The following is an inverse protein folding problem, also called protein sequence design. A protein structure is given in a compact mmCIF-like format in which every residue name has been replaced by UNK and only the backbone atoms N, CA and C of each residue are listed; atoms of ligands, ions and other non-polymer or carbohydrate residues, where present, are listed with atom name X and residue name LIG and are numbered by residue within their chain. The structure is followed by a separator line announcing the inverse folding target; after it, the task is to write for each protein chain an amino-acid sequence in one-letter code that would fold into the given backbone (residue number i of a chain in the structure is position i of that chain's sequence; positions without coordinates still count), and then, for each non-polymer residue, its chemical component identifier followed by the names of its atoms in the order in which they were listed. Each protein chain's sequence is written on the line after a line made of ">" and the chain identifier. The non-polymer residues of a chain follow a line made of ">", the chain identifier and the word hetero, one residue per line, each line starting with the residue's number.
data_IF_812661332757
#
_entry.id   IF_812661332757
#
_cell.length_a   1.000
_cell.length_b   1.000
_cell.length_c   1.000
_cell.angle_alpha   90.00
_cell.angle_beta   90.00
_cell.angle_gamma   90.00
#
_symmetry.space_group_name_H-M   'P 1'
#
loop_
_entity.id
_entity.type
_entity.pdbx_description
1 polymer ?
#
# COMPACT_ATOMS: atom_id res chain seq x y z
N UNK A 1 -51.51 -20.98 -31.00
CA UNK A 1 -50.37 -22.05 -30.80
C UNK A 1 -49.93 -21.86 -29.87
N UNK A 2 -49.22 -22.72 -28.66
CA UNK A 2 -49.09 -22.20 -27.65
C UNK A 2 -47.43 -22.68 -28.03
N UNK A 3 -46.69 -21.49 -27.32
CA UNK A 3 -45.02 -21.49 -27.74
C UNK A 3 -44.45 -22.07 -26.11
N UNK A 4 -43.72 -23.00 -25.56
CA UNK A 4 -43.33 -23.80 -24.61
C UNK A 4 -41.97 -22.85 -24.25
N UNK A 5 -42.32 -22.42 -23.20
CA UNK A 5 -40.96 -21.57 -22.66
C UNK A 5 -39.98 -22.30 -21.85
N UNK A 6 -38.73 -22.94 -21.94
CA UNK A 6 -37.77 -23.62 -21.49
C UNK A 6 -37.10 -22.90 -20.66
N UNK A 7 -37.53 -23.54 -19.09
CA UNK A 7 -36.79 -23.09 -18.15
C UNK A 7 -35.06 -23.67 -18.34
N UNK A 8 -34.30 -22.87 -18.15
CA UNK A 8 -32.53 -23.50 -18.26
C UNK A 8 -32.20 -22.95 -16.56
N UNK A 9 -32.02 -24.34 -15.76
CA UNK A 9 -31.60 -24.70 -14.51
C UNK A 9 -30.60 -24.14 -15.09
N UNK A 10 -29.83 -22.90 -13.57
CA UNK A 10 -27.95 -22.41 -13.98
C UNK A 10 -27.27 -24.42 -13.25
N UNK A 11 -26.65 -24.90 -14.09
CA UNK A 11 -25.58 -26.03 -13.68
C UNK A 11 -24.82 -25.27 -12.68
N UNK A 12 -23.99 -26.33 -11.42
CA UNK A 12 -23.18 -25.53 -10.44
C UNK A 12 -21.78 -25.26 -11.32
N UNK A 13 -21.33 -26.21 -12.66
CA UNK A 13 -20.30 -26.50 -13.47
C UNK A 13 -20.11 -25.32 -14.01
N UNK A 14 -21.35 -24.12 -14.46
CA UNK A 14 -20.85 -22.99 -15.15
C UNK A 14 -20.05 -21.57 -14.44
N UNK A 15 -19.77 -22.32 -13.01
CA UNK A 15 -18.67 -21.24 -11.94
C UNK A 15 -17.54 -21.66 -12.18
N UNK A 16 -17.30 -22.62 -12.28
CA UNK A 16 -15.81 -23.46 -12.51
C UNK A 16 -15.56 -22.89 -13.85
N UNK A 17 -15.77 -22.31 -14.86
CA UNK A 17 -15.13 -22.44 -16.26
C UNK A 17 -15.29 -20.88 -16.27
N UNK A 18 -16.00 -20.47 -15.53
CA UNK A 18 -15.31 -18.81 -15.05
C UNK A 18 -14.49 -18.48 -14.19
N UNK A 19 -13.56 -19.55 -13.34
CA UNK A 19 -12.34 -19.05 -12.75
C UNK A 19 -11.16 -19.17 -13.72
N UNK A 20 -11.75 -20.27 -14.65
CA UNK A 20 -10.55 -20.83 -15.47
C UNK A 20 -10.35 -19.56 -16.80
N UNK A 21 -10.76 -18.54 -16.86
CA UNK A 21 -11.06 -17.96 -18.22
C UNK A 21 -9.57 -17.38 -18.53
N UNK A 22 -9.25 -17.45 -19.90
CA UNK A 22 -7.56 -17.13 -20.48
C UNK A 22 -7.27 -15.20 -20.21
N UNK A 23 -8.32 -14.49 -19.65
CA UNK A 23 -8.01 -13.67 -19.69
C UNK A 23 -7.62 -13.26 -18.11
N UNK A 24 -8.28 -14.22 -17.24
CA UNK A 24 -7.60 -14.03 -15.98
C UNK A 24 -5.30 -14.01 -16.06
N UNK A 25 -5.51 -15.10 -16.57
CA UNK A 25 -3.82 -15.66 -16.97
C UNK A 25 -3.15 -14.57 -17.51
N UNK A 26 -3.74 -14.02 -18.78
CA UNK A 26 -3.29 -12.68 -19.51
C UNK A 26 -2.91 -11.25 -18.59
N UNK A 27 -3.54 -10.84 -17.67
CA UNK A 27 -3.48 -10.06 -16.45
C UNK A 27 -2.67 -10.40 -15.19
N UNK A 28 -2.28 -11.59 -15.05
CA UNK A 28 -1.08 -12.05 -14.15
C UNK A 28 -0.01 -12.33 -14.70
N UNK A 29 -0.01 -12.21 -16.19
CA UNK A 29 1.11 -12.50 -16.91
C UNK A 29 2.45 -10.64 -17.25
N UNK A 30 0.96 -9.48 -16.40
CA UNK A 30 1.52 -8.21 -16.91
C UNK A 30 1.72 -7.95 -15.39
N UNK A 31 1.26 -7.78 -14.97
CA UNK A 31 1.81 -8.16 -13.23
C UNK A 31 2.97 -8.74 -12.90
N UNK A 32 3.40 -9.57 -13.42
CA UNK A 32 4.19 -10.72 -12.96
C UNK A 32 5.65 -10.23 -13.80
N UNK A 33 5.97 -8.99 -14.37
CA UNK A 33 7.25 -8.17 -14.60
C UNK A 33 7.72 -7.44 -13.70
N UNK A 34 6.84 -6.81 -12.82
CA UNK A 34 7.39 -6.32 -11.71
C UNK A 34 7.81 -7.08 -10.35
N UNK A 35 7.52 -8.16 -10.74
CA UNK A 35 7.69 -9.27 -9.40
C UNK A 35 8.50 -10.35 -9.35
N UNK A 36 9.77 -10.53 -8.57
CA UNK A 36 10.69 -11.58 -8.41
C UNK A 36 10.20 -13.00 -8.66
N UNK A 37 11.04 -14.07 -9.11
CA UNK A 37 10.43 -15.13 -9.32
C UNK A 37 10.39 -16.11 -8.18
N UNK A 38 10.87 -15.38 -6.70
CA UNK A 38 10.67 -15.96 -5.75
C UNK A 38 9.23 -15.62 -5.05
N UNK A 39 8.39 -14.65 -5.89
CA UNK A 39 7.06 -13.79 -5.36
C UNK A 39 5.81 -14.81 -6.40
N UNK A 40 6.37 -15.30 -7.92
CA UNK A 40 5.34 -15.95 -8.45
C UNK A 40 5.57 -16.95 -8.38
N UNK A 41 6.51 -18.17 -7.21
CA UNK A 41 6.16 -19.42 -6.95
C UNK A 41 4.43 -18.72 -5.57
N UNK A 42 3.18 -19.80 -6.15
CA UNK A 42 2.39 -19.87 -5.19
C UNK A 42 3.13 -20.75 -4.28
N UNK A 43 2.10 -20.51 -2.92
CA UNK A 43 2.64 -21.53 -2.10
C UNK A 43 2.99 -22.78 -2.70
N UNK A 44 4.10 -23.76 -2.58
CA UNK A 44 4.20 -24.98 -3.55
C UNK A 44 3.22 -25.78 -2.09
N UNK A 45 2.08 -26.50 -3.08
CA UNK A 45 1.71 -27.77 -2.22
C UNK A 45 2.47 -28.55 -2.14
N UNK A 46 3.84 -28.75 -1.23
CA UNK A 46 5.58 -29.66 -0.82
C UNK A 46 4.13 -30.00 0.23
N UNK A 47 3.39 -31.26 -0.35
CA UNK A 47 2.22 -32.11 0.35
C UNK A 47 1.08 -31.54 -0.15
N UNK A 48 0.48 -31.59 -1.08
CA UNK A 48 -0.69 -31.53 -1.41
C UNK A 48 -1.70 -32.43 -0.55
N UNK A 49 -2.47 -31.68 0.50
CA UNK A 49 -3.61 -32.87 1.10
C UNK A 49 -3.99 -33.44 0.41
N UNK A 50 -4.55 -34.60 0.93
CA UNK A 50 -4.64 -35.66 0.34
C UNK A 50 -6.36 -35.33 0.05
N UNK A 51 -7.19 -35.36 -0.93
CA UNK A 51 -8.36 -35.27 -1.27
C UNK A 51 -9.12 -36.31 -1.20
N UNK A 52 -10.25 -35.91 -0.54
CA UNK A 52 -11.12 -37.54 0.11
C UNK A 52 -12.08 -37.82 -1.04
N UNK A 53 -12.66 -38.38 -1.28
CA UNK A 53 -13.58 -39.23 -1.83
C UNK A 53 -14.39 -38.18 -2.76
N UNK A 54 -14.92 -37.19 -2.60
CA UNK A 54 -15.68 -36.22 -2.85
C UNK A 54 -14.68 -34.64 -2.99
N UNK A 55 -13.50 -34.64 -3.56
CA UNK A 55 -12.37 -33.97 -3.72
C UNK A 55 -12.22 -32.50 -2.58
N UNK A 56 -12.48 -32.60 -1.10
CA UNK A 56 -11.97 -31.59 -0.60
C UNK A 56 -10.78 -32.62 0.27
N UNK A 57 -9.62 -31.17 0.31
CA UNK A 57 -8.52 -30.65 1.14
C UNK A 57 -8.64 -31.38 2.66
N UNK A 58 -8.26 -32.69 2.96
CA UNK A 58 -8.04 -32.81 4.05
C UNK A 58 -6.69 -32.30 4.56
N UNK A 59 -6.90 -30.96 5.60
CA UNK A 59 -5.61 -30.72 6.51
C UNK A 59 -5.11 -31.19 7.65
N UNK A 60 -6.40 -32.78 8.06
CA UNK A 60 -6.11 -32.60 9.30
C UNK A 60 -4.85 -33.26 9.43
N UNK A 61 -4.22 -33.87 9.34
CA UNK A 61 -2.55 -34.48 9.01
C UNK A 61 -1.32 -33.45 9.23
N UNK A 62 -1.63 -32.26 8.66
CA UNK A 62 -1.17 -31.44 8.52
C UNK A 62 -0.96 -30.26 9.84
N UNK A 63 -2.31 -29.78 10.17
CA UNK A 63 -2.98 -28.92 10.90
C UNK A 63 -2.93 -30.12 12.75
N UNK A 64 -2.51 -29.32 13.16
CA UNK A 64 -2.71 -30.17 14.92
C UNK A 64 -3.47 -28.56 15.56
N UNK A 65 -4.62 -29.03 16.61
CA UNK A 65 -5.53 -27.90 16.95
C UNK A 65 -4.54 -27.86 18.27
N UNK A 66 -4.63 -26.52 18.49
CA UNK A 66 -3.75 -26.38 19.79
C UNK A 66 -5.33 -26.40 20.67
N UNK A 67 -4.80 -26.54 22.08
CA UNK A 67 -5.46 -26.71 23.57
C UNK A 67 -6.09 -25.42 23.99
N UNK A 68 -6.05 -24.22 23.39
CA UNK A 68 -6.56 -22.84 23.32
C UNK A 68 -7.95 -22.75 22.13
N UNK A 69 -7.93 -23.32 21.44
CA UNK A 69 -8.54 -23.44 20.11
C UNK A 69 -9.58 -22.26 20.57
N UNK A 70 -10.66 -22.27 21.60
CA UNK A 70 -11.67 -21.37 21.79
C UNK A 70 -11.45 -19.69 21.54
N UNK A 71 -10.69 -19.76 22.00
CA UNK A 71 -9.79 -18.00 22.46
C UNK A 71 -9.51 -17.21 21.31
N UNK A 72 -8.97 -18.33 20.15
CA UNK A 72 -8.33 -17.71 19.17
C UNK A 72 -8.90 -17.42 18.04
N UNK A 73 -8.68 -16.52 17.13
CA UNK A 73 -9.38 -16.15 16.20
C UNK A 73 -9.20 -16.70 14.62
N UNK A 74 -8.62 -17.39 14.76
CA UNK A 74 -7.78 -18.05 12.92
C UNK A 74 -7.53 -19.20 12.86
N UNK A 75 -7.49 -19.79 11.35
CA UNK A 75 -7.48 -20.59 10.89
C UNK A 75 -6.22 -20.57 9.58
N UNK A 76 -5.27 -20.78 9.68
CA UNK A 76 -4.02 -20.97 8.76
C UNK A 76 -4.40 -21.97 7.60
N UNK A 77 -4.68 -21.64 6.46
CA UNK A 77 -4.62 -23.35 5.58
C UNK A 77 -3.41 -23.20 4.44
N UNK A 78 -2.51 -24.62 4.57
CA UNK A 78 -1.27 -24.42 3.98
C UNK A 78 -1.29 -23.79 2.48
N UNK A 79 -2.49 -23.68 1.75
CA UNK A 79 -2.32 -22.96 0.70
C UNK A 79 -2.49 -21.25 0.87
N UNK A 80 -2.61 -20.88 1.88
CA UNK A 80 -2.22 -19.42 2.09
C UNK A 80 -3.75 -18.95 2.35
N UNK A 81 -4.31 -19.57 2.25
CA UNK A 81 -6.08 -19.02 2.70
C UNK A 81 -6.10 -18.91 4.70
N UNK A 82 -6.67 -17.69 4.92
CA UNK A 82 -6.42 -16.65 6.64
C UNK A 82 -8.05 -17.06 6.26
N UNK A 83 -9.07 -17.96 7.39
CA UNK A 83 -10.07 -17.15 7.86
C UNK A 83 -10.36 -16.77 9.21
N UNK A 84 -10.87 -16.12 8.98
CA UNK A 84 -10.92 -15.18 10.39
C UNK A 84 -12.09 -15.18 10.85
N UNK A 85 -12.70 -15.39 12.20
CA UNK A 85 -13.97 -15.13 12.97
C UNK A 85 -14.44 -14.08 13.98
N UNK A 86 -14.99 -13.73 12.94
CA UNK A 86 -15.79 -12.14 13.19
C UNK A 86 -16.78 -11.76 14.81
N UNK A 87 -16.75 -13.00 15.48
CA UNK A 87 -17.54 -13.30 16.61
C UNK A 87 -16.72 -13.45 18.07
N UNK A 88 -15.49 -13.29 17.61
CA UNK A 88 -14.39 -13.45 19.06
C UNK A 88 -14.11 -12.23 19.39
N UNK A 89 -13.44 -11.87 20.71
CA UNK A 89 -13.61 -10.92 21.11
C UNK A 89 -12.34 -10.14 20.79
N UNK A 90 -11.20 -10.86 20.11
CA UNK A 90 -10.03 -10.57 19.63
C UNK A 90 -9.97 -10.08 18.18
N UNK A 91 -11.08 -10.44 17.67
CA UNK A 91 -11.46 -9.94 15.92
C UNK A 91 -10.58 -8.71 15.77
N UNK A 92 -10.96 -7.67 16.69
CA UNK A 92 -10.64 -6.42 15.95
C UNK A 92 -9.06 -6.32 15.92
N UNK A 93 -8.39 -6.58 16.56
CA UNK A 93 -6.97 -6.78 16.53
C UNK A 93 -6.15 -7.81 15.13
N UNK A 94 -6.96 -8.55 15.57
CA UNK A 94 -6.71 -10.15 14.16
C UNK A 94 -7.28 -9.40 12.70
N UNK A 95 -8.13 -8.50 12.74
CA UNK A 95 -8.89 -7.85 11.49
C UNK A 95 -7.87 -6.91 11.00
N UNK A 96 -7.17 -6.39 12.37
CA UNK A 96 -6.16 -4.79 11.89
C UNK A 96 -5.05 -5.55 11.45
N UNK A 97 -4.27 -6.14 12.02
CA UNK A 97 -3.25 -7.14 11.39
C UNK A 97 -3.35 -7.58 10.12
N UNK A 98 -4.54 -9.23 9.61
CA UNK A 98 -4.77 -9.47 8.76
C UNK A 98 -4.89 -8.01 7.65
N UNK A 99 -5.16 -6.99 7.45
CA UNK A 99 -5.67 -6.13 6.53
C UNK A 99 -4.08 -5.43 6.06
N UNK A 100 -3.13 -5.46 7.01
CA UNK A 100 -1.89 -5.35 6.90
C UNK A 100 -0.95 -6.25 6.06
N UNK A 101 -1.14 -7.57 6.57
CA UNK A 101 -0.13 -8.58 5.61
C UNK A 101 -0.90 -9.46 4.77
N UNK A 102 -2.36 -9.52 4.89
CA UNK A 102 -3.30 -10.16 3.69
C UNK A 102 -4.26 -9.77 2.76
N UNK A 103 -4.56 -10.31 2.10
CA UNK A 103 -5.66 -9.53 0.96
C UNK A 103 -7.13 -9.90 0.97
N UNK A 104 -7.84 -9.28 1.16
CA UNK A 104 -9.17 -9.76 1.78
C UNK A 104 -10.09 -10.45 0.43
N UNK A 105 -10.41 -11.97 0.74
CA UNK A 105 -11.01 -12.20 -0.61
C UNK A 105 -12.92 -12.64 -0.69
N UNK A 106 -12.96 -12.42 0.76
CA UNK A 106 -14.51 -12.38 0.71
C UNK A 106 -15.01 -11.90 2.28
N UNK A 107 -15.73 -11.03 2.49
CA UNK A 107 -16.02 -10.74 4.13
C UNK A 107 -17.65 -11.41 4.30
N UNK A 108 -17.91 -12.32 4.63
CA UNK A 108 -19.63 -12.36 4.95
C UNK A 108 -19.64 -11.93 6.73
N UNK A 109 -20.80 -11.94 7.49
CA UNK A 109 -21.37 -11.45 8.40
C UNK A 109 -20.36 -12.55 9.69
N UNK A 110 -20.16 -13.75 9.59
CA UNK A 110 -19.27 -14.62 10.57
C UNK A 110 -18.27 -15.06 10.56
N UNK A 111 -17.51 -14.98 9.25
CA UNK A 111 -16.48 -15.64 8.78
C UNK A 111 -15.49 -15.01 7.36
N UNK A 112 -14.83 -14.16 7.87
CA UNK A 112 -14.02 -13.42 7.06
C UNK A 112 -13.00 -14.71 6.22
N UNK A 113 -12.50 -14.83 4.94
CA UNK A 113 -11.83 -15.33 4.49
C UNK A 113 -10.37 -14.00 3.61
N UNK A 114 -9.11 -14.26 3.80
CA UNK A 114 -8.04 -13.41 3.73
C UNK A 114 -7.13 -14.41 3.02
N UNK A 115 -6.30 -13.85 1.99
CA UNK A 115 -5.24 -14.88 1.44
C UNK A 115 -4.02 -14.30 1.06
N UNK A 116 -3.13 -15.12 1.99
CA UNK A 116 -1.53 -14.56 1.57
C UNK A 116 -1.31 -14.36 0.31
N UNK A 117 -0.43 -13.26 -0.20
CA UNK A 117 -0.39 -13.03 -1.63
C UNK A 117 1.34 -12.80 -1.30
N UNK A 118 2.64 -13.09 -1.94
CA UNK A 118 3.61 -12.27 -1.69
C UNK A 118 3.50 -10.74 -2.10
N UNK A 119 3.14 -10.04 -2.87
CA UNK A 119 2.49 -8.94 -2.67
C UNK A 119 1.84 -7.98 -1.71
N UNK A 120 1.14 -8.94 -0.35
CA UNK A 120 0.49 -8.07 0.98
C UNK A 120 1.61 -8.47 1.74
N UNK A 121 2.64 -9.27 1.15
CA UNK A 121 3.37 -9.86 2.61
C UNK A 121 4.36 -8.57 2.37
N UNK A 122 5.13 -7.70 0.88
CA UNK A 122 5.86 -7.02 0.37
C UNK A 122 5.06 -5.49 0.67
N UNK A 123 4.08 -5.44 0.83
CA UNK A 123 3.16 -4.45 1.82
C UNK A 123 3.56 -4.24 2.82
N UNK A 124 3.70 -5.16 4.13
CA UNK A 124 3.47 -5.43 5.36
C UNK A 124 5.19 -5.27 5.65
N UNK A 125 5.86 -5.77 4.80
CA UNK A 125 7.51 -5.23 5.26
C UNK A 125 7.72 -4.08 4.95
N UNK A 126 7.13 -3.65 3.99
CA UNK A 126 7.48 -1.81 3.88
C UNK A 126 7.14 -1.23 4.83
N UNK A 127 5.33 -1.60 5.70
CA UNK A 127 5.28 -0.46 6.72
C UNK A 127 6.16 -0.76 7.79
N UNK A 128 6.85 -1.91 7.43
CA UNK A 128 8.19 -1.74 9.08
C UNK A 128 7.58 -3.15 9.81
N UNK A 129 7.05 -4.16 9.48
CA UNK A 129 6.52 -5.16 10.08
C UNK A 129 7.61 -6.10 9.92
N UNK A 130 8.55 -6.51 10.52
CA UNK A 130 9.38 -7.96 10.94
C UNK A 130 8.73 -8.91 10.31
N UNK A 131 9.42 -9.87 9.94
CA UNK A 131 9.22 -10.95 9.63
C UNK A 131 9.14 -12.06 10.86
N UNK A 132 10.05 -11.85 11.97
CA UNK A 132 9.62 -12.74 13.08
C UNK A 132 8.55 -12.27 13.47
N UNK A 133 7.85 -11.13 13.89
CA UNK A 133 6.75 -10.84 14.38
C UNK A 133 5.76 -11.19 13.27
N UNK A 134 5.97 -11.10 12.22
CA UNK A 134 4.22 -11.81 11.49
C UNK A 134 4.15 -13.04 11.58
N UNK A 135 4.88 -14.49 12.09
CA UNK A 135 5.00 -15.01 12.11
C UNK A 135 4.51 -15.14 13.43
N UNK A 136 5.24 -14.85 14.65
CA UNK A 136 4.76 -14.96 16.42
C UNK A 136 3.31 -14.51 15.78
N UNK A 137 2.70 -13.54 15.30
CA UNK A 137 1.43 -13.29 15.53
C UNK A 137 0.31 -14.17 15.09
N UNK A 138 0.61 -14.87 13.81
CA UNK A 138 0.28 -15.59 13.20
C UNK A 138 -0.17 -17.19 14.45
N UNK A 139 0.84 -16.86 14.97
CA UNK A 139 1.11 -18.69 15.87
C UNK A 139 0.52 -18.28 17.24
N UNK A 140 -0.01 -16.90 17.80
CA UNK A 140 -0.68 -16.07 18.49
C UNK A 140 -1.61 -16.12 18.67
N UNK A 141 -2.76 -15.93 17.29
CA UNK A 141 -4.05 -15.73 16.55
C UNK A 141 -4.53 -17.17 15.91
N UNK A 142 -3.53 -18.08 15.54
CA UNK A 142 -4.18 -18.93 15.35
C UNK A 142 -4.71 -20.65 15.96
N UNK A 143 -5.79 -21.10 15.67
CA UNK A 143 -6.25 -22.05 16.62
C UNK A 143 -5.32 -23.50 16.10
N UNK A 144 -5.05 -23.26 15.15
CA UNK A 144 -4.21 -24.61 14.22
C UNK A 144 -2.45 -24.49 14.65
N UNK A 145 -1.87 -25.23 14.83
CA UNK A 145 -0.40 -24.85 14.16
C UNK A 145 -0.29 -24.01 12.88
N UNK A 146 0.79 -23.47 12.96
CA UNK A 146 1.00 -22.87 11.58
C UNK A 146 1.70 -23.82 10.53
N UNK A 147 1.76 -24.30 9.12
CA UNK A 147 2.32 -25.14 8.31
C UNK A 147 3.69 -24.72 8.08
N UNK A 148 4.27 -25.40 7.98
CA UNK A 148 6.40 -25.37 7.72
C UNK A 148 6.19 -24.60 6.18
N UNK A 149 5.22 -24.56 5.38
CA UNK A 149 5.36 -24.51 3.73
C UNK A 149 4.59 -22.87 4.23
N UNK A 150 4.19 -22.74 5.17
CA UNK A 150 3.81 -21.14 4.71
C UNK A 150 4.78 -20.15 5.77
N UNK A 151 5.63 -20.57 6.65
CA UNK A 151 6.33 -20.11 7.81
C UNK A 151 7.59 -19.56 6.20
N UNK A 152 7.98 -20.86 5.56
CA UNK A 152 9.28 -20.93 4.61
C UNK A 152 8.63 -19.68 3.74
N UNK A 153 7.78 -19.94 3.08
CA UNK A 153 6.70 -18.56 2.38
C UNK A 153 6.65 -17.02 2.58
N UNK A 154 6.31 -17.08 3.86
CA UNK A 154 6.64 -15.64 4.50
C UNK A 154 8.72 -15.64 4.78
N UNK A 155 9.21 -16.57 4.77
CA UNK A 155 10.57 -15.69 5.04
C UNK A 155 11.01 -15.53 3.37
N UNK A 156 10.68 -16.44 2.87
CA UNK A 156 11.41 -16.16 1.69
C UNK A 156 10.81 -14.86 1.01
N UNK A 157 9.68 -14.46 1.35
CA UNK A 157 8.95 -13.04 0.79
C UNK A 157 9.36 -11.74 1.61
N UNK A 158 9.68 -11.96 2.66
CA UNK A 158 9.94 -10.69 3.48
C UNK A 158 11.21 -11.01 3.61
N UNK A 159 12.44 -11.71 3.41
CA UNK A 159 13.76 -11.34 3.90
C UNK A 159 14.44 -10.73 2.81
N UNK A 160 14.00 -10.54 1.54
CA UNK A 160 14.71 -9.99 0.63
C UNK A 160 14.24 -8.01 0.61
N UNK A 161 12.92 -8.08 0.66
CA UNK A 161 11.92 -6.76 0.62
C UNK A 161 12.02 -6.20 1.47
N UNK A 162 11.63 -4.63 1.13
CA UNK A 162 11.57 -3.70 1.89
C UNK A 162 13.24 -2.78 2.45
N UNK A 163 14.29 -3.64 2.40
CA UNK A 163 15.95 -3.58 2.40
C UNK A 163 16.36 -2.83 1.61
N UNK A 164 15.53 -2.17 0.45
CA UNK A 164 16.33 -1.12 -0.26
C UNK A 164 15.22 0.01 -0.85
N UNK A 165 15.60 1.31 -0.66
CA UNK A 165 14.91 2.30 -1.22
C UNK A 165 15.36 3.31 -2.16
N UNK A 166 14.63 3.53 -2.57
CA UNK A 166 14.80 4.65 -4.11
C UNK A 166 13.91 5.66 -3.69
N UNK A 167 15.28 6.33 -3.20
CA UNK A 167 14.61 8.01 -2.54
C UNK A 167 14.78 9.08 -3.58
N UNK A 168 13.86 9.88 -3.92
CA UNK A 168 13.84 11.44 -4.39
C UNK A 168 14.12 12.62 -3.71
N UNK A 169 15.29 13.03 -3.36
CA UNK A 169 16.30 14.05 -2.84
C UNK A 169 16.55 14.89 -3.77
N UNK A 170 15.79 16.31 -3.21
CA UNK A 170 16.52 17.59 -4.24
C UNK A 170 16.43 17.21 -5.69
N UNK A 171 15.63 16.52 -6.41
CA UNK A 171 15.37 16.27 -7.41
C UNK A 171 16.35 15.58 -8.04
N UNK A 172 17.23 14.57 -7.35
CA UNK A 172 18.02 12.96 -7.77
C UNK A 172 17.88 11.92 -6.58
N UNK A 173 18.13 10.82 -7.77
CA UNK A 173 17.56 9.78 -7.20
C UNK A 173 18.74 8.81 -6.26
N UNK A 174 18.37 7.92 -4.70
CA UNK A 174 19.50 8.12 -3.81
C UNK A 174 18.89 6.49 -4.27
N UNK A 175 19.13 5.50 -4.02
CA UNK A 175 19.43 3.86 -3.33
C UNK A 175 19.81 3.93 -2.08
N UNK A 176 18.78 4.09 -0.92
CA UNK A 176 19.30 3.93 0.53
C UNK A 176 19.20 2.50 0.64
N UNK A 177 20.04 1.92 1.75
CA UNK A 177 19.79 0.59 2.54
C UNK A 177 20.20 0.91 3.95
N UNK A 178 19.26 0.13 5.29
CA UNK A 178 19.48 0.13 6.03
C UNK A 178 20.66 -1.02 6.56
N UNK A 179 20.71 -1.73 5.59
CA UNK A 179 21.83 -2.82 5.75
C UNK A 179 23.11 -3.14 4.43
N UNK A 180 23.86 -3.06 5.35
CA UNK A 180 25.16 -2.65 4.39
C UNK A 180 25.69 -4.16 3.84
N UNK A 181 25.37 -5.46 4.21
CA UNK A 181 25.38 -6.43 2.80
C UNK A 181 24.46 -6.66 1.90
N UNK A 182 23.14 -6.11 2.04
CA UNK A 182 22.48 -6.24 0.66
C UNK A 182 23.43 -4.88 -0.30
N UNK A 183 23.55 -3.52 0.51
CA UNK A 183 23.90 -2.41 -0.02
C UNK A 183 25.48 -3.27 -1.11
N UNK A 184 26.42 -4.03 -0.44
CA UNK A 184 27.50 -4.41 -1.03
C UNK A 184 27.33 -5.53 -2.01
N UNK A 185 25.68 -6.30 -1.83
CA UNK A 185 25.99 -7.08 -2.82
C UNK A 185 25.75 -6.28 -4.12
N UNK A 186 24.52 -5.39 -4.09
CA UNK A 186 23.64 -4.25 -5.14
C UNK A 186 25.07 -3.77 -5.94
N UNK A 187 25.81 -3.00 -5.57
CA UNK A 187 27.31 -2.81 -5.45
C UNK A 187 28.05 -3.48 -6.32
N UNK A 188 28.04 -4.89 -5.89
CA UNK A 188 29.28 -6.13 -7.02
C UNK A 188 28.65 -6.70 -8.40
N UNK A 189 27.57 -5.97 -8.76
CA UNK A 189 26.45 -6.18 -9.94
C UNK A 189 27.24 -5.19 -11.06
N UNK A 190 27.71 -5.90 -12.11
CA UNK A 190 28.27 -4.48 -13.15
C UNK A 190 27.28 -4.25 -13.67
N UNK A 191 26.00 -4.09 -13.94
CA UNK A 191 24.80 -3.38 -14.48
C UNK A 191 24.92 -2.42 -13.17
N UNK A 192 24.52 -2.79 -12.18
CA UNK A 192 24.09 -1.67 -11.18
C UNK A 192 25.42 -0.59 -10.95
N UNK A 193 26.59 -1.06 -11.12
CA UNK A 193 27.78 0.38 -11.09
C UNK A 193 27.56 0.95 -12.10
N UNK A 194 27.08 0.58 -13.46
CA UNK A 194 27.16 1.46 -14.94
C UNK A 194 26.13 2.41 -14.32
N UNK A 195 24.97 2.29 -13.64
CA UNK A 195 23.63 3.15 -13.29
C UNK A 195 24.61 4.05 -12.38
N UNK A 196 25.28 4.02 -11.13
CA UNK A 196 26.01 4.95 -10.64
C UNK A 196 26.61 5.82 -11.14
N UNK A 197 25.94 7.49 -10.15
CA UNK A 197 26.22 8.69 -10.86
C UNK A 197 27.54 8.90 -10.09
N UNK A 198 29.00 9.05 -10.45
CA UNK A 198 30.18 9.28 -9.60
C UNK A 198 30.12 10.44 -9.82
N UNK A 199 30.31 11.37 -9.24
CA UNK A 199 30.28 13.32 -9.34
C UNK A 199 31.81 13.57 -9.39
N UNK A 200 32.33 13.13 -8.41
CA UNK A 200 34.05 13.54 -8.11
C UNK A 200 34.59 12.35 -7.36
N UNK A 201 35.61 12.11 -7.35
CA UNK A 201 36.62 11.13 -6.60
C UNK A 201 36.73 10.74 -4.91
N UNK A 202 35.87 12.01 -4.49
CA UNK A 202 36.01 11.93 -2.76
C UNK A 202 34.57 11.63 -2.78
N UNK A 203 33.58 11.35 -3.81
CA UNK A 203 32.51 10.87 -3.85
C UNK A 203 32.09 9.14 -4.07
N UNK A 204 33.28 8.90 -4.22
CA UNK A 204 33.27 7.27 -4.57
C UNK A 204 32.85 6.33 -3.16
N UNK A 205 33.14 7.13 -1.88
CA UNK A 205 32.46 6.88 -0.76
C UNK A 205 31.21 6.94 -0.52
N UNK A 206 30.44 5.71 -0.15
CA UNK A 206 29.05 5.45 0.21
C UNK A 206 28.51 6.59 1.23
N UNK A 207 27.68 7.47 0.81
CA UNK A 207 27.34 8.71 1.70
C UNK A 207 26.49 7.91 2.78
N UNK A 208 26.97 7.86 4.15
CA UNK A 208 26.55 7.35 5.43
C UNK A 208 25.73 8.59 6.21
N UNK A 209 24.46 8.52 5.98
CA UNK A 209 23.68 9.59 6.79
C UNK A 209 23.60 8.81 8.16
N UNK A 210 23.57 9.36 9.30
CA UNK A 210 22.70 9.17 10.30
C UNK A 210 20.98 8.75 9.88
N UNK A 211 20.42 7.68 10.15
CA UNK A 211 18.90 7.44 10.29
C UNK A 211 17.93 8.88 10.39
N UNK A 212 17.61 9.45 9.36
CA UNK A 212 16.64 10.25 10.45
C UNK A 212 15.64 10.32 11.43
N UNK A 213 16.09 10.94 12.33
CA UNK A 213 15.44 11.75 13.88
C UNK A 213 14.23 11.49 13.63
N UNK A 214 12.79 10.37 14.07
CA UNK A 214 11.36 10.29 13.58
C UNK A 214 11.12 11.74 14.11
N UNK A 215 11.05 12.59 12.83
CA UNK A 215 10.05 14.09 12.87
C UNK A 215 8.67 13.83 13.17
N UNK A 216 8.06 14.60 14.06
CA UNK A 216 7.02 13.99 14.53
C UNK A 216 6.05 13.48 13.74
N UNK A 217 4.75 12.26 14.01
CA UNK A 217 4.09 11.59 13.18
C UNK A 217 3.38 12.48 12.68
N UNK A 218 2.81 12.45 11.57
CA UNK A 218 1.67 13.29 10.39
C UNK A 218 0.56 13.09 11.20
N UNK A 219 0.22 14.12 12.07
CA UNK A 219 -1.18 14.42 12.86
C UNK A 219 -2.31 14.45 11.29
N UNK A 220 -3.01 13.92 11.67
CA UNK A 220 -3.71 14.47 10.34
C UNK A 220 -5.31 14.64 11.08
N UNK A 221 -5.74 16.01 11.14
CA UNK A 221 -6.50 16.45 11.73
C UNK A 221 -6.42 17.90 12.19
N UNK A 222 -6.92 18.82 12.52
CA UNK A 222 -7.65 20.06 13.15
C UNK A 222 -6.86 19.78 14.32
N UNK A 223 -5.92 20.65 14.85
CA UNK A 223 -5.44 20.95 16.26
C UNK A 223 -6.93 21.62 17.02
N UNK A 224 -7.49 21.43 18.01
CA UNK A 224 -8.43 22.53 19.09
C UNK A 224 -7.63 23.31 19.43
N UNK A 225 -8.22 24.36 19.77
CA UNK A 225 -7.27 25.73 20.23
C UNK A 225 -7.01 25.77 21.43
N UNK A 226 -5.25 25.94 21.83
CA UNK A 226 -4.97 25.89 23.51
C UNK A 226 -5.56 26.75 24.31
N UNK A 227 -6.42 25.94 25.27
CA UNK A 227 -7.48 26.97 26.47
C UNK A 227 -8.42 26.48 26.96
N UNK A 228 -8.53 24.61 26.96
CA UNK A 228 -9.54 24.17 27.43
C UNK A 228 -9.25 22.85 28.55
N UNK A 229 -9.45 23.09 29.59
CA UNK A 229 -8.92 21.89 30.58
C UNK A 229 -9.94 20.81 30.62
N UNK A 230 -8.92 19.63 30.70
CA UNK A 230 -9.69 18.12 30.10
C UNK A 230 -10.39 18.16 31.95
N UNK A 231 -11.96 18.14 31.52
CA UNK A 231 -12.60 17.62 31.98
C UNK A 231 -12.63 16.17 32.01
N UNK A 232 -12.28 14.94 32.71
CA UNK A 232 -13.25 14.06 33.04
C UNK A 232 -14.69 13.80 33.37
N UNK A 233 -15.14 13.26 32.22
CA UNK A 233 -16.67 13.36 32.13
C UNK A 233 -16.60 11.35 32.38
N UNK A 234 -16.55 10.78 33.54
CA UNK A 234 -17.17 9.47 33.83
C UNK A 234 -18.12 9.05 33.11
N UNK A 235 -18.48 8.40 32.21
CA UNK A 235 -19.90 8.05 31.79
C UNK A 235 -19.85 6.62 32.37
N UNK A 236 -20.19 6.28 32.94
CA UNK A 236 -21.25 5.23 33.83
C UNK A 236 -20.77 3.68 32.93
N UNK A 237 -20.21 2.85 33.76
CA UNK A 237 -20.26 1.43 34.05
C UNK A 237 -21.59 0.86 34.69
N UNK A 238 -22.29 0.85 33.87
CA UNK A 238 -23.39 -0.09 34.29
C UNK A 238 -24.22 -1.20 33.73
N UNK A 239 -23.12 -1.89 33.28
CA UNK A 239 -24.17 -3.61 32.51
C UNK A 239 -22.89 -4.18 33.10
N UNK A 240 -23.41 -5.42 34.56
CA UNK A 240 -22.52 -6.09 34.88
C UNK A 240 -23.08 -7.62 34.73
N UNK A 241 -22.19 -8.29 34.52
CA UNK A 241 -22.97 -10.09 33.87
C UNK A 241 -22.83 -10.57 32.32
N UNK A 242 -21.78 -10.35 32.15
CA UNK A 242 -21.68 -11.58 30.99
C UNK A 242 -20.40 -12.08 31.28
N UNK A 243 -19.68 -13.13 31.36
CA UNK A 243 -18.69 -13.82 32.17
C UNK A 243 -17.31 -13.31 31.74
N UNK A 244 -16.56 -13.68 32.29
CA UNK A 244 -15.34 -13.58 32.06
C UNK A 244 -14.66 -14.62 31.12
N UNK A 245 -14.93 -14.77 29.51
CA UNK A 245 -13.98 -15.92 29.01
C UNK A 245 -12.98 -15.32 28.55
N UNK A 246 -12.10 -16.27 29.18
CA UNK A 246 -10.56 -15.86 29.32
C UNK A 246 -9.79 -15.65 28.31
N UNK A 247 -10.01 -14.19 27.68
CA UNK A 247 -8.82 -13.91 27.03
C UNK A 247 -7.27 -14.14 28.16
N UNK A 248 -5.78 -14.37 27.44
CA UNK A 248 -5.17 -14.11 28.34
C UNK A 248 -4.63 -12.83 28.38
N UNK A 249 -4.26 -11.95 29.11
CA UNK A 249 -3.65 -10.31 29.44
C UNK A 249 -2.34 -10.49 28.47
N UNK A 250 -1.64 -11.16 28.28
CA UNK A 250 -0.62 -11.59 27.95
C UNK A 250 -0.72 -10.98 25.89
N UNK A 251 -1.87 -11.78 25.71
CA UNK A 251 -2.43 -11.01 24.03
C UNK A 251 -2.17 -9.83 24.13
N UNK A 252 -2.97 -8.85 24.66
CA UNK A 252 -2.86 -7.44 24.48
C UNK A 252 -1.62 -7.14 25.43
N UNK A 253 -1.38 -7.49 26.31
CA UNK A 253 0.43 -6.63 26.82
C UNK A 253 1.71 -7.11 25.75
N UNK A 254 1.67 -8.24 25.04
CA UNK A 254 2.20 -8.61 23.93
C UNK A 254 2.27 -7.56 22.35
N UNK A 255 0.66 -7.15 22.34
CA UNK A 255 0.62 -6.26 20.89
C UNK A 255 0.90 -4.98 21.51
N UNK A 256 0.76 -4.67 22.71
CA UNK A 256 1.25 -3.11 22.85
C UNK A 256 2.74 -2.94 22.98
N UNK A 257 3.87 -4.16 23.83
CA UNK A 257 4.86 -3.97 23.54
C UNK A 257 5.95 -3.92 22.64
N UNK A 258 5.27 -4.88 21.84
CA UNK A 258 5.97 -4.56 20.45
C UNK A 258 5.42 -3.35 19.83
N UNK A 259 4.39 -2.83 19.62
CA UNK A 259 4.63 -1.43 19.06
C UNK A 259 5.60 -0.27 19.62
N UNK A 260 5.66 -0.68 20.73
CA UNK A 260 6.90 0.35 21.55
C UNK A 260 8.49 -0.34 21.06
N UNK A 261 8.39 -2.12 21.13
CA UNK A 261 10.06 -1.95 20.72
C UNK A 261 10.33 -1.75 19.13
N UNK A 262 8.92 -2.04 18.48
CA UNK A 262 9.42 -1.55 16.79
C UNK A 262 10.15 -0.07 16.38
N UNK A 263 9.64 0.75 17.56
CA UNK A 263 9.72 2.33 17.44
C UNK A 263 11.60 2.85 17.93
N UNK A 264 11.98 1.77 18.46
CA UNK A 264 13.09 2.37 19.03
C UNK A 264 14.82 1.41 18.88
N UNK A 265 14.04 0.57 17.75
CA UNK A 265 15.16 -0.52 17.10
C UNK A 265 15.73 0.87 15.78
N UNK A 266 14.99 1.20 15.34
CA UNK A 266 15.17 2.11 13.36
C UNK A 266 16.41 2.91 14.46
N UNK A 267 16.02 3.87 15.26
CA UNK A 267 17.01 4.97 15.92
C UNK A 267 18.37 5.01 15.87
N UNK A 268 19.18 3.96 15.78
CA UNK A 268 20.78 3.86 15.87
C UNK A 268 21.05 3.20 14.43
N UNK A 269 20.55 3.19 13.63
CA UNK A 269 20.93 2.63 12.16
C UNK A 269 21.84 3.40 11.18
N UNK A 270 22.91 3.21 10.70
CA UNK A 270 23.35 4.11 9.98
C UNK A 270 22.96 3.52 8.36
N UNK A 271 22.28 4.50 7.69
CA UNK A 271 21.77 4.47 6.19
C UNK A 271 22.72 4.86 4.67
N UNK A 272 23.20 3.59 4.28
CA UNK A 272 23.74 3.97 3.29
C UNK A 272 23.36 4.20 1.98
N UNK A 273 23.99 5.08 0.91
CA UNK A 273 23.38 5.62 -0.42
C UNK A 273 24.15 6.02 -1.33
N UNK A 274 23.58 5.61 -2.09
CA UNK A 274 24.22 6.12 -4.23
C UNK A 274 23.44 7.06 -4.32
N UNK A 275 24.10 7.94 -5.22
CA UNK A 275 23.26 8.76 -6.42
C UNK A 275 23.19 7.61 -7.66
N UNK A 276 21.85 8.28 -7.95
CA UNK A 276 21.96 6.95 -9.92
C UNK A 276 21.18 8.41 -10.39
N UNK A 277 21.45 8.14 -12.28
CA UNK A 277 21.13 9.11 -12.92
C UNK A 277 19.67 8.33 -13.48
N UNK A 278 19.00 9.72 -13.65
CA UNK A 278 17.65 9.71 -14.19
C UNK A 278 17.01 8.67 -15.34
N UNK A 279 18.07 8.70 -16.79
CA UNK A 279 17.92 7.84 -17.73
C UNK A 279 18.45 6.16 -17.24
N UNK A 280 18.50 5.93 -16.66
CA UNK A 280 19.18 4.31 -16.21
C UNK A 280 17.89 4.06 -15.14
N UNK A 281 17.24 4.48 -14.59
CA UNK A 281 16.48 4.30 -13.28
C UNK A 281 15.37 2.75 -14.09
N UNK A 282 14.73 2.72 -15.08
CA UNK A 282 14.24 1.67 -15.54
C UNK A 282 15.29 0.72 -15.04
N UNK A 283 16.68 0.71 -16.04
CA UNK A 283 17.13 -0.70 -16.02
C UNK A 283 17.68 -1.15 -14.64
N UNK A 284 17.74 -0.21 -13.46
CA UNK A 284 18.04 -0.70 -12.35
C UNK A 284 16.53 -1.25 -11.69
N UNK A 285 15.54 -0.50 -11.80
CA UNK A 285 14.46 -1.29 -11.11
C UNK A 285 14.50 -2.84 -11.70
N UNK A 286 14.43 -3.10 -13.14
CA UNK A 286 14.63 -4.20 -13.45
C UNK A 286 15.75 -5.30 -13.34
N UNK A 287 16.84 -5.15 -13.32
CA UNK A 287 17.80 -5.80 -12.61
C UNK A 287 17.53 -5.87 -10.87
N UNK A 288 17.04 -4.41 -10.05
CA UNK A 288 16.49 -5.24 -9.04
C UNK A 288 16.11 -6.24 -8.59
N UNK A 289 14.87 -6.30 -9.81
CA UNK A 289 13.82 -7.35 -9.58
C UNK A 289 14.62 -8.50 -9.72
N UNK A 290 15.30 -8.52 -10.92
CA UNK A 290 16.24 -9.90 -11.01
C UNK A 290 16.56 -10.35 -9.90
N UNK A 291 18.02 -9.66 -9.07
CA UNK A 291 18.50 -9.77 -8.03
C UNK A 291 17.55 -10.02 -6.79
N UNK A 292 16.20 -9.97 -7.04
CA UNK A 292 15.00 -10.13 -5.86
C UNK A 292 15.02 -8.82 -4.58
N UNK A 293 15.52 -8.16 -4.82
CA UNK A 293 15.77 -6.79 -4.16
C UNK A 293 15.09 -5.57 -4.90
N UNK A 294 13.97 -5.66 -4.94
CA UNK A 294 12.91 -4.47 -5.52
C UNK A 294 13.28 -3.20 -4.78
N UNK A 295 12.98 -2.47 -5.32
CA UNK A 295 13.44 -1.08 -4.83
C UNK A 295 11.25 -0.46 -4.67
N UNK A 296 12.04 -0.07 -3.41
CA UNK A 296 10.60 0.87 -2.66
C UNK A 296 10.88 2.48 -2.94
N UNK A 297 9.73 2.59 -3.97
CA UNK A 297 9.93 4.18 -3.95
C UNK A 297 9.35 5.16 -2.86
N UNK A 298 10.11 5.77 -2.30
CA UNK A 298 9.67 7.19 -1.52
C UNK A 298 10.25 8.67 -2.25
N UNK A 299 9.44 9.61 -1.63
CA UNK A 299 9.65 10.92 -2.05
C UNK A 299 9.78 11.49 -0.47
N UNK A 300 11.39 12.40 -0.38
CA UNK A 300 10.79 13.37 0.50
C UNK A 300 10.57 14.50 0.32
N UNK A 301 9.63 14.59 0.55
CA UNK A 301 8.90 15.88 -0.20
C UNK A 301 8.84 17.13 1.11
N UNK A 302 9.30 16.94 2.46
CA UNK A 302 9.38 17.93 3.88
C UNK A 302 10.58 18.80 3.18
N UNK A 303 12.07 17.87 3.21
CA UNK A 303 13.47 18.46 2.28
C UNK A 303 13.33 19.00 0.94
N UNK A 304 12.99 18.52 0.34
CA UNK A 304 12.70 18.97 -1.04
C UNK A 304 12.17 20.82 -1.04
N UNK A 305 13.55 21.08 -1.48
CA UNK A 305 13.78 22.57 -1.55
C UNK A 305 13.52 23.03 -3.00
N UNK A 306 13.98 22.10 -4.10
CA UNK A 306 13.96 22.47 -5.61
C UNK A 306 12.16 22.68 -6.10
N UNK A 307 11.22 21.81 -5.48
CA UNK A 307 10.10 21.89 -5.94
C UNK A 307 9.49 22.85 -4.94
N UNK A 308 8.59 24.77 -5.30
CA UNK A 308 8.24 24.95 -4.47
C UNK A 308 6.92 24.68 -4.28
N UNK A 309 7.16 24.68 -2.68
CA UNK A 309 5.34 24.45 -1.82
C UNK A 309 4.27 25.30 -2.27
N UNK A 310 3.37 24.88 -2.58
CA UNK A 310 2.12 24.97 -2.88
C UNK A 310 1.09 25.63 -1.40
N UNK A 311 0.77 27.03 -1.45
CA UNK A 311 -0.33 27.23 -0.31
C UNK A 311 -1.75 26.05 -0.33
N UNK A 312 -1.81 24.92 0.10
CA UNK A 312 -2.66 24.35 0.29
C UNK A 312 -3.21 23.68 1.33
N UNK A 313 -4.10 23.82 2.18
CA UNK A 313 -4.29 23.01 3.46
C UNK A 313 -5.58 22.50 3.40
N UNK A 314 -5.74 21.66 4.00
CA UNK A 314 -7.35 21.26 4.73
C UNK A 314 -8.20 22.28 5.48
N UNK A 315 -9.25 22.76 5.10
CA UNK A 315 -10.32 23.08 5.83
C UNK A 315 -10.26 22.81 7.33
N UNK A 316 -10.18 23.24 8.01
CA UNK A 316 -10.30 23.18 9.81
C UNK A 316 -12.03 22.32 10.04
N UNK A 317 -12.95 22.63 8.80
CA UNK A 317 -14.41 21.54 9.10
C UNK A 317 -14.24 20.49 8.61
N UNK A 318 -13.01 20.08 8.01
CA UNK A 318 -12.54 18.81 7.64
C UNK A 318 -12.64 17.85 8.55
N UNK A 319 -13.06 16.75 8.50
CA UNK A 319 -12.96 14.91 9.94
C UNK A 319 -12.50 14.26 8.82
N UNK A 320 -11.47 13.48 9.28
CA UNK A 320 -11.12 12.71 8.19
C UNK A 320 -11.97 11.12 8.86
N UNK A 321 -12.82 10.19 8.18
CA UNK A 321 -12.93 8.83 8.92
C UNK A 321 -12.01 8.44 9.54
N UNK A 322 -12.40 7.90 10.50
CA UNK A 322 -10.81 6.71 11.45
C UNK A 322 -9.75 5.56 10.36
N UNK A 323 -11.01 4.96 8.83
CA UNK A 323 -10.53 3.88 8.00
C UNK A 323 -9.50 4.91 7.03
N UNK A 324 -9.78 6.99 6.93
CA UNK A 324 -8.88 7.09 5.53
C UNK A 324 -7.90 7.65 6.34
N UNK A 325 -7.96 7.82 7.79
CA UNK A 325 -6.59 8.20 8.49
C UNK A 325 -5.84 6.98 8.36
N UNK A 326 -5.91 6.11 8.84
CA UNK A 326 -5.42 4.48 8.91
C UNK A 326 -4.86 4.37 7.69
N UNK A 327 -5.64 4.76 5.99
CA UNK A 327 -4.60 4.53 4.60
C UNK A 327 -3.94 5.44 4.45
N UNK A 328 -3.90 6.84 4.79
CA UNK A 328 -3.05 8.12 4.71
C UNK A 328 -1.74 7.72 5.69
N UNK A 329 -1.76 7.54 7.00
CA UNK A 329 -0.68 7.05 8.04
C UNK A 329 0.01 5.70 7.23
N UNK A 330 -0.39 5.48 6.55
CA UNK A 330 0.43 3.53 5.68
C UNK A 330 0.96 4.29 4.46
N UNK A 331 0.10 5.42 3.79
CA UNK A 331 0.98 5.69 2.94
C UNK A 331 2.18 6.86 3.34
N UNK A 332 2.26 7.78 4.60
CA UNK A 332 3.22 9.01 4.80
C UNK A 332 4.00 7.76 5.71
N UNK A 333 4.99 7.84 6.35
CA UNK A 333 5.74 7.36 7.17
C UNK A 333 6.99 8.07 7.43
N UNK A 334 7.40 7.94 8.69
CA UNK A 334 9.12 8.72 8.79
C UNK A 334 8.74 10.37 7.60
N UNK A 335 8.26 10.81 7.91
CA UNK A 335 8.09 12.23 7.24
C UNK A 335 8.35 12.00 5.58
N UNK A 336 8.27 10.85 5.06
CA UNK A 336 8.58 10.64 3.48
C UNK A 336 7.13 10.01 2.98
N UNK A 337 6.72 10.10 1.79
CA UNK A 337 5.43 9.77 0.86
C UNK A 337 5.99 8.70 0.26
N UNK A 338 5.19 7.41 0.57
CA UNK A 338 5.56 6.12 -0.47
C UNK A 338 4.32 6.09 -1.68
N UNK A 339 4.95 5.69 -2.33
CA UNK A 339 4.30 5.50 -3.55
C UNK A 339 3.23 3.85 -3.53
N UNK A 340 2.20 4.12 -3.86
CA UNK A 340 1.48 3.10 -3.30
C UNK A 340 -0.19 3.27 -3.43
N UNK A 341 -0.91 1.98 -3.89
CA UNK A 341 -2.89 1.68 -4.00
C UNK A 341 -2.98 1.45 -2.68
N UNK A 342 -4.22 2.66 -2.48
CA UNK A 342 -5.27 3.08 -1.84
C UNK A 342 -6.26 2.21 -2.48
N UNK A 343 -7.00 1.13 -1.47
CA UNK A 343 -7.98 0.47 -2.30
C UNK A 343 -9.53 0.94 -1.10
N UNK A 344 -10.01 1.77 -1.66
CA UNK A 344 -11.40 1.53 -0.52
C UNK A 344 -12.61 1.52 -1.80
N UNK A 345 -14.36 1.15 -1.32
CA UNK A 345 -15.46 0.97 -1.79
C UNK A 345 -15.65 2.47 -2.08
N UNK A 346 -16.67 2.27 -3.31
CA UNK A 346 -17.18 3.77 -4.19
C UNK A 346 -17.77 4.57 -2.72
N UNK A 347 -17.78 5.46 -2.66
CA UNK A 347 -19.04 6.34 -1.78
C UNK A 347 -17.78 6.54 -0.05
N UNK A 348 -16.59 5.83 -0.65
CA UNK A 348 -15.83 5.81 0.96
C UNK A 348 -15.38 7.05 1.25
N UNK A 349 -15.06 7.92 -0.22
CA UNK A 349 -14.72 8.98 0.23
C UNK A 349 -12.94 9.24 -0.55
N UNK A 350 -13.03 8.69 -1.42
CA UNK A 350 -11.91 8.08 -2.15
C UNK A 350 -11.26 9.63 -2.70
N UNK A 351 -11.94 10.66 -3.11
CA UNK A 351 -11.67 12.04 -3.79
C UNK A 351 -10.96 12.78 -2.18
N UNK A 352 -11.62 12.69 -1.18
CA UNK A 352 -10.77 13.13 0.11
C UNK A 352 -9.72 12.73 0.35
N UNK A 353 -9.57 11.51 0.93
CA UNK A 353 -8.07 10.76 0.98
C UNK A 353 -7.27 11.79 -0.66
N UNK A 354 -7.26 11.75 -1.53
CA UNK A 354 -6.64 12.13 -2.57
C UNK A 354 -6.26 14.07 -2.26
N UNK A 355 -7.02 14.42 -2.14
CA UNK A 355 -7.47 15.73 -1.55
C UNK A 355 -6.23 16.12 -0.49
N UNK A 356 -6.65 14.95 0.62
CA UNK A 356 -5.28 15.07 1.73
C UNK A 356 -3.79 14.66 1.60
N UNK A 357 -4.48 13.71 0.66
CA UNK A 357 -2.45 13.10 0.55
C UNK A 357 -1.75 14.59 -0.38
N UNK A 358 -2.72 15.33 -1.00
CA UNK A 358 -2.27 16.28 -2.00
C UNK A 358 -1.70 18.08 -0.95
N UNK A 359 -2.88 18.32 -0.19
CA UNK A 359 -2.78 18.75 1.17
C UNK A 359 -1.71 18.42 2.04
N UNK A 360 -1.00 17.22 2.19
CA UNK A 360 0.02 16.70 2.96
C UNK A 360 1.31 16.74 2.61
N UNK A 361 1.37 16.57 1.12
CA UNK A 361 2.68 16.98 0.29
C UNK A 361 2.87 18.38 0.19
N UNK A 362 1.50 19.45 0.01
CA UNK A 362 2.10 20.66 -0.35
C UNK A 362 2.97 20.79 -1.72
N UNK A 363 3.55 19.82 -2.79
CA UNK A 363 3.86 20.16 -3.43
C UNK A 363 2.71 19.75 -4.93
N UNK A 364 3.02 20.23 -6.36
CA UNK A 364 2.51 20.20 -7.45
C UNK A 364 1.63 18.80 -7.62
N UNK A 365 0.39 18.98 -7.98
CA UNK A 365 -0.68 17.72 -8.10
C UNK A 365 -1.20 17.34 -9.66
N UNK A 366 -0.89 16.12 -9.45
CA UNK A 366 -1.34 15.81 -11.10
C UNK A 366 -2.64 14.73 -10.85
N UNK A 367 -3.85 14.89 -11.40
CA UNK A 367 -4.87 14.28 -10.77
C UNK A 367 -5.43 13.48 -12.09
N UNK A 368 -5.25 12.40 -12.72
CA UNK A 368 -5.44 11.79 -13.77
C UNK A 368 -6.90 10.36 -13.41
N UNK A 369 -8.00 11.20 -14.59
CA UNK A 369 -9.54 10.83 -14.35
C UNK A 369 -10.12 9.97 -15.44
N UNK A 370 -10.59 8.94 -15.21
CA UNK A 370 -11.10 8.33 -16.18
C UNK A 370 -12.33 8.93 -17.62
N UNK A 371 -12.99 9.87 -16.83
CA UNK A 371 -13.96 10.59 -17.99
C UNK A 371 -13.84 12.47 -17.35
N UNK A 372 -14.28 13.48 -17.95
CA UNK A 372 -14.53 14.46 -17.76
C UNK A 372 -15.32 15.06 -16.79
N UNK A 373 -16.52 14.06 -16.82
CA UNK A 373 -16.90 14.18 -15.65
C UNK A 373 -16.33 13.89 -14.22
N UNK A 374 -15.57 12.70 -13.85
CA UNK A 374 -14.32 12.67 -12.98
C UNK A 374 -13.77 14.01 -13.24
N UNK A 375 -13.68 14.62 -13.51
CA UNK A 375 -12.01 15.46 -13.49
C UNK A 375 -13.17 16.68 -12.98
N UNK A 376 -14.48 17.39 -13.57
CA UNK A 376 -14.94 18.12 -12.84
C UNK A 376 -15.80 17.42 -11.30
N UNK A 377 -15.62 16.89 -10.98
CA UNK A 377 -16.11 15.91 -9.63
C UNK A 377 -14.43 16.31 -8.57
N UNK A 378 -13.34 15.70 -9.26
CA UNK A 378 -11.87 15.92 -8.59
C UNK A 378 -11.54 17.76 -8.41
N UNK A 379 -12.38 18.72 -9.15
CA UNK A 379 -12.42 19.84 -9.45
C UNK A 379 -13.06 20.83 -8.20
N UNK A 380 -13.82 20.31 -8.31
CA UNK A 380 -15.29 20.45 -6.97
C UNK A 380 -15.12 20.17 -6.14
N UNK A 381 -14.17 18.70 -5.74
CA UNK A 381 -13.88 18.31 -4.15
C UNK A 381 -12.83 19.09 -4.15
N UNK A 382 -11.77 19.28 -4.72
CA UNK A 382 -10.56 20.28 -4.12
C UNK A 382 -11.30 21.48 -3.86
N UNK A 383 -12.25 22.12 -4.41
CA UNK A 383 -12.51 24.02 -3.45
C UNK A 383 -13.59 23.25 -2.11
N UNK A 384 -14.21 22.12 -2.29
CA UNK A 384 -14.89 21.99 -1.08
C UNK A 384 -14.21 22.29 0.26
N UNK A 385 -12.96 21.11 0.29
CA UNK A 385 -12.52 20.50 1.13
C UNK A 385 -10.75 21.33 1.03
N UNK A 386 -10.18 21.85 0.58
CA UNK A 386 -8.91 22.72 0.52
C UNK A 386 -8.87 23.98 0.39
N UNK A 387 -8.11 25.00 0.74
CA UNK A 387 -8.28 26.37 0.88
C UNK A 387 -7.46 26.72 -0.45
N UNK A 388 -7.00 25.94 -1.35
CA UNK A 388 -6.42 26.66 -2.66
C UNK A 388 -7.27 27.23 -3.16
N UNK A 389 -6.19 28.84 -3.96
CA UNK A 389 -7.21 29.00 -4.88
C UNK A 389 -7.28 28.33 -5.94
N UNK A 390 -9.07 28.59 -6.82
CA UNK A 390 -9.50 27.67 -7.84
C UNK A 390 -8.23 28.59 -9.33
N UNK A 391 -7.58 29.54 -9.05
CA UNK A 391 -6.82 29.93 -10.15
C UNK A 391 -5.75 29.20 -10.55
N UNK A 392 -5.27 29.03 -9.67
CA UNK A 392 -4.01 27.65 -9.65
C UNK A 392 -4.35 26.26 -9.97
N UNK A 393 -5.51 26.10 -10.61
CA UNK A 393 -6.11 24.67 -10.66
C UNK A 393 -6.61 24.30 -11.91
N UNK A 394 -6.19 23.76 -13.03
CA UNK A 394 -6.64 23.75 -14.33
C UNK A 394 -7.11 22.45 -14.69
N UNK A 395 -8.56 22.48 -15.32
CA UNK A 395 -8.96 21.31 -16.07
C UNK A 395 -8.49 21.35 -17.42
N UNK A 396 -8.05 19.87 -17.76
CA UNK A 396 -7.20 19.15 -18.87
C UNK A 396 -8.25 18.52 -19.48
N UNK A 397 -9.73 18.83 -20.22
CA UNK A 397 -10.68 17.76 -20.70
C UNK A 397 -10.69 18.19 -23.07
N UNK A 398 -11.04 17.28 -23.38
CA UNK A 398 -11.08 17.54 -24.57
C UNK A 398 -12.64 18.61 -25.03
N UNK A 399 -13.24 19.25 -23.90
CA UNK A 399 -14.10 20.46 -23.66
C UNK A 399 -13.89 21.19 -23.02
N UNK A 400 -13.19 21.16 -21.30
CA UNK A 400 -13.21 22.23 -21.49
C UNK A 400 -11.47 22.71 -20.98
N UNK A 401 -10.97 23.46 -21.72
CA UNK A 401 -9.47 24.03 -22.08
C UNK A 401 -9.25 25.11 -21.04
N UNK A 402 -8.93 24.72 -20.34
CA UNK A 402 -8.52 25.77 -19.10
C UNK A 402 -7.07 25.98 -19.73
N UNK A 403 -6.20 27.38 -19.87
CA UNK A 403 -4.79 27.94 -20.37
C UNK A 403 -4.16 27.72 -19.35
N UNK A 404 -3.21 26.74 -19.47
CA UNK A 404 -2.21 26.65 -18.47
C UNK A 404 -1.85 27.61 -18.15
N UNK A 405 -1.24 27.94 -16.61
CA UNK A 405 -0.20 29.17 -16.50
C UNK A 405 0.66 28.92 -16.03
N UNK A 406 2.08 29.57 -16.12
CA UNK A 406 2.88 29.35 -15.17
C UNK A 406 2.77 29.07 -13.86
N UNK A 407 1.47 29.90 -13.15
CA UNK A 407 1.66 29.76 -11.79
C UNK A 407 0.39 28.62 -11.28
N UNK A 408 0.24 27.34 -12.17
CA UNK A 408 -0.63 26.41 -12.29
C UNK A 408 -0.07 25.12 -11.48
N UNK A 409 -0.62 24.88 -10.04
CA UNK A 409 -0.22 23.95 -9.58
C UNK A 409 -0.60 22.59 -9.20
N UNK A 410 -1.96 22.65 -9.52
CA UNK A 410 -2.79 21.25 -9.76
C UNK A 410 -3.33 21.25 -10.82
N UNK A 411 -2.82 20.47 -11.77
CA UNK A 411 -3.81 19.88 -13.00
C UNK A 411 -4.31 18.84 -12.99
N UNK A 412 -5.92 18.74 -13.21
CA UNK A 412 -7.03 17.76 -13.44
C UNK A 412 -6.96 17.55 -14.80
N UNK A 413 -6.50 16.04 -15.28
CA UNK A 413 -6.98 15.75 -16.42
C UNK A 413 -7.32 14.32 -16.85
N UNK A 414 -7.76 13.75 -17.79
CA UNK A 414 -7.79 12.01 -18.16
C UNK A 414 -7.12 11.75 -18.75
N UNK A 415 -7.12 10.03 -18.11
CA UNK A 415 -6.14 8.99 -18.59
C UNK A 415 -5.86 9.28 -20.86
N UNK A 416 -7.05 9.40 -21.18
CA UNK A 416 -7.24 9.65 -22.75
C UNK A 416 -6.82 10.79 -23.15
N UNK A 417 -6.41 11.59 -22.68
CA UNK A 417 -5.61 13.08 -22.85
C UNK A 417 -4.20 12.66 -22.93
N UNK A 418 -4.20 12.14 -22.25
CA UNK A 418 -2.23 12.09 -21.73
C UNK A 418 -1.96 11.17 -22.82
N UNK A 419 -2.67 9.94 -22.89
CA UNK A 419 -1.90 8.61 -23.46
C UNK A 419 -2.15 9.00 -25.25
N UNK A 420 -2.64 9.59 -25.43
CA UNK A 420 -3.45 9.95 -26.81
C UNK A 420 -1.80 10.66 -27.63
N UNK A 421 -1.13 9.75 -28.29
CA UNK A 421 -0.40 9.61 -29.73
C UNK A 421 -0.07 10.08 -30.90
N UNK A 422 -1.49 10.55 -31.21
CA UNK A 422 -1.00 10.76 -32.61
C UNK A 422 -1.25 12.41 -32.31
N UNK A 423 -1.38 13.07 -33.39
CA UNK A 423 -1.51 14.46 -33.95
C UNK A 423 -2.37 15.15 -33.03
N UNK A 424 -1.99 16.10 -32.20
CA UNK A 424 -2.49 16.89 -31.25
C UNK A 424 -3.18 18.52 -32.05
N UNK A 425 -4.53 19.04 -31.99
CA UNK A 425 -4.30 20.19 -32.30
C UNK A 425 -3.32 21.51 -31.34
N UNK A 426 -2.90 21.96 -32.06
CA UNK A 426 -1.89 23.57 -31.57
C UNK A 426 -2.19 23.61 -29.76
N UNK A 427 -3.35 24.28 -29.45
CA UNK A 427 -3.73 23.91 -27.95
C UNK A 427 -3.44 22.87 -27.09
N UNK A 428 -3.76 22.05 -27.57
CA UNK A 428 -3.76 20.58 -26.65
C UNK A 428 -2.50 19.94 -26.75
N UNK A 429 -1.40 20.36 -27.86
CA UNK A 429 0.18 19.93 -27.81
C UNK A 429 0.75 20.81 -26.37
N UNK A 430 0.32 22.33 -26.58
CA UNK A 430 0.87 23.13 -25.56
C UNK A 430 0.74 22.72 -24.22
N UNK A 431 -0.17 22.39 -23.96
CA UNK A 431 -1.07 21.78 -22.67
C UNK A 431 0.08 20.47 -22.20
N UNK A 432 0.43 19.82 -23.29
CA UNK A 432 0.87 18.27 -23.10
C UNK A 432 2.60 18.52 -23.24
N UNK A 433 2.79 19.80 -23.35
CA UNK A 433 4.29 20.24 -23.38
C UNK A 433 4.41 20.45 -21.87
N UNK A 434 3.63 21.38 -21.48
CA UNK A 434 3.31 22.07 -20.33
C UNK A 434 3.48 20.66 -19.16
N UNK A 435 2.54 19.92 -19.59
CA UNK A 435 2.67 18.11 -18.30
C UNK A 435 4.07 18.13 -18.67
N UNK A 436 4.62 17.93 -19.69
CA UNK A 436 5.62 16.67 -19.64
C UNK A 436 7.01 17.21 -19.18
N UNK A 437 6.85 19.00 -19.50
CA UNK A 437 8.10 19.90 -18.37
C UNK A 437 8.03 20.16 -17.52
N UNK A 438 7.66 19.39 -16.83
CA UNK A 438 6.94 19.93 -15.14
C UNK A 438 6.88 18.26 -13.99
N UNK A 439 7.86 18.80 -13.38
CA UNK A 439 7.78 18.06 -12.05
C UNK A 439 6.61 18.29 -11.43
N UNK A 440 6.18 16.57 -10.72
CA UNK A 440 4.64 16.55 -10.59
C UNK A 440 5.43 15.45 -8.92
N UNK A 441 5.23 16.39 -7.80
CA UNK A 441 5.62 16.17 -6.49
C UNK A 441 4.35 14.74 -6.24
N UNK A 442 2.86 15.08 -6.60
CA UNK A 442 2.26 13.92 -6.17
C UNK A 442 1.73 13.73 -7.81
N UNK A 443 0.96 12.07 -8.04
CA UNK A 443 0.39 11.91 -9.03
C UNK A 443 -0.52 10.89 -8.67
N UNK A 444 -2.00 11.57 -8.81
CA UNK A 444 -3.39 10.70 -8.12
C UNK A 444 -3.76 9.80 -9.04
N UNK A 445 -4.21 8.22 -9.52
CA UNK A 445 -4.24 7.68 -10.04
C UNK A 445 -6.14 7.35 -9.84
N UNK A 446 -6.49 7.84 -10.33
CA UNK A 446 -8.48 8.08 -10.21
C UNK A 446 -9.23 6.96 -10.82
N UNK A 447 -9.61 5.76 -10.31
CA UNK A 447 -10.03 4.97 -11.19
C UNK A 447 -8.83 3.84 -12.22
N UNK A 448 -8.35 3.24 -10.95
CA UNK A 448 -7.54 2.07 -11.45
C UNK A 448 -7.94 0.28 -11.47
N UNK A 449 -9.08 0.10 -12.26
CA UNK A 449 -9.82 -0.46 -12.69
C UNK A 449 -10.22 -0.28 -14.56
N UNK A 450 -9.47 -0.34 -15.59
CA UNK A 450 -9.94 -0.50 -16.65
C UNK A 450 -10.25 -1.74 -16.87
N UNK A 451 -11.46 -2.19 -16.93
CA UNK A 451 -11.51 -3.46 -16.99
C UNK A 451 -10.76 -4.18 -18.98
#
# INVERSE_FOLDING_TARGET
>A
MAGKRSSKTRDWADYQERSSSPKRLAIDTEISKDVPNSASANISTSGAAPCDEYGAKDYSVLLTLKLDHSTRPLWVAPDGHIFLESFSPVYRHARDFLIAIAEPVCRPEHIHEFQLTSYSLYAAVSVGLQTENIIHYLSVLSKTTIPPGIVEYIKLCTLSYGKVKLVLKHNRYFVESIYPDVMQSLLKDDVIQSTRLIRSEEEEALIVEQAATKKQPLQFGAKPPPGGEPGLSKEDSQDSNLESTSVPNDIYDYLERMDRDEEDQDEQKEVLSFEIDQEHLEILQKRCIELEYPLLAEYDFRNDTVNPDINIDLKPTTILRPYQEKSLRKMFGNGRARSGVIVLPCGAGKTLVGVTAACTVRKRCMVLCTSAVAVEQWWSQFKLWSNIDMSVVCRFTSDAKDKPSPNTSIAISTYSMVSYTQKRAWDSQQVMDFLQNREWGVKIFSKYRTR
#
